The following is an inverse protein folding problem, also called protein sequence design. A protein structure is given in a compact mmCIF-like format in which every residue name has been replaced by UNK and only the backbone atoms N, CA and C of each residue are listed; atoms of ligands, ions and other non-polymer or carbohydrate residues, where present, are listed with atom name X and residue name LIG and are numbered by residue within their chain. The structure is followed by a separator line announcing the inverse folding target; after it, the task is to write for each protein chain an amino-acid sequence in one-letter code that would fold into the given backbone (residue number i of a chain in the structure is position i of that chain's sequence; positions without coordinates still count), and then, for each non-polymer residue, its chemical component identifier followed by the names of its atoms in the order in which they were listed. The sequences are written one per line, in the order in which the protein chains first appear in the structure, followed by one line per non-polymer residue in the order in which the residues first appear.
data_IF_239714818952
#
_entry.id   IF_239714818952
#
_cell.length_a   1.000
_cell.length_b   1.000
_cell.length_c   1.000
_cell.angle_alpha   90.00
_cell.angle_beta   90.00
_cell.angle_gamma   90.00
#
_symmetry.space_group_name_H-M   'P 1'
#
loop_
_entity.id
_entity.type
_entity.pdbx_description
1 polymer ?
#
# COMPACT_ATOMS: atom_id res chain seq x y z
N UNK A 1 -3.14 1.67 -22.47
CA UNK A 1 -4.28 1.56 -21.43
C UNK A 1 -5.15 2.52 -21.38
N UNK A 2 -5.07 3.55 -22.04
CA UNK A 2 -5.84 4.63 -21.56
C UNK A 2 -6.95 5.00 -22.55
N UNK A 3 -6.78 4.23 -24.13
CA UNK A 3 -7.29 4.59 -24.90
C UNK A 3 -8.73 3.88 -25.47
N UNK A 4 -9.24 3.04 -24.76
CA UNK A 4 -10.41 2.21 -24.65
C UNK A 4 -11.11 2.66 -23.53
N UNK A 5 -11.20 3.49 -22.97
CA UNK A 5 -12.47 3.80 -21.32
C UNK A 5 -13.33 4.64 -22.05
N UNK A 6 -14.70 4.82 -21.76
CA UNK A 6 -15.47 5.27 -21.86
C UNK A 6 -14.96 6.53 -21.18
N UNK A 7 -16.00 7.42 -21.66
CA UNK A 7 -15.82 9.42 -20.99
C UNK A 7 -15.83 9.03 -19.12
N UNK A 8 -16.98 8.27 -18.72
CA UNK A 8 -17.41 7.82 -17.20
C UNK A 8 -16.52 7.17 -16.47
N UNK A 9 -16.10 6.05 -17.50
CA UNK A 9 -14.74 5.22 -16.69
C UNK A 9 -13.68 6.07 -16.60
N UNK A 10 -13.11 7.13 -17.20
CA UNK A 10 -12.06 7.83 -17.48
C UNK A 10 -12.10 9.05 -15.76
N UNK A 11 -13.91 9.57 -15.91
CA UNK A 11 -14.20 10.15 -14.63
C UNK A 11 -13.46 9.36 -13.25
N UNK A 12 -14.29 8.55 -13.15
CA UNK A 12 -14.04 7.29 -12.36
C UNK A 12 -12.78 6.87 -11.99
N UNK A 13 -11.79 6.25 -12.77
CA UNK A 13 -10.24 5.95 -12.44
C UNK A 13 -9.78 7.54 -11.87
N UNK A 14 -9.93 8.48 -12.91
CA UNK A 14 -9.07 9.65 -12.38
C UNK A 14 -9.30 9.92 -11.22
N UNK A 15 -10.56 9.81 -10.93
CA UNK A 15 -10.92 10.33 -8.71
C UNK A 15 -10.40 9.13 -8.05
N UNK A 16 -10.54 7.98 -8.53
CA UNK A 16 -9.33 6.84 -7.79
C UNK A 16 -8.24 7.14 -7.52
N UNK A 17 -7.38 7.21 -8.63
CA UNK A 17 -5.56 7.24 -8.77
C UNK A 17 -5.56 8.70 -8.23
N UNK A 18 -6.02 9.64 -8.07
CA UNK A 18 -6.39 11.18 -7.55
C UNK A 18 -5.99 10.87 -6.20
N UNK A 19 -7.07 10.67 -5.56
CA UNK A 19 -7.19 10.09 -4.07
C UNK A 19 -6.20 9.22 -3.87
N UNK A 20 -6.15 8.28 -4.47
CA UNK A 20 -4.67 7.17 -4.48
C UNK A 20 -3.48 7.92 -4.36
N UNK A 21 -2.97 8.83 -5.01
CA UNK A 21 -1.54 9.38 -5.27
C UNK A 21 -2.10 10.60 -4.23
N UNK A 22 -2.80 11.06 -3.72
CA UNK A 22 -3.00 11.91 -2.37
C UNK A 22 -2.41 11.69 -1.48
N UNK A 23 -3.04 10.10 -0.83
CA UNK A 23 -3.16 9.11 0.19
C UNK A 23 -1.34 9.06 0.21
N UNK A 24 -1.07 8.16 -1.05
CA UNK A 24 0.99 7.83 -0.82
C UNK A 24 1.61 9.57 -1.19
N UNK A 25 1.12 10.33 -0.90
CA UNK A 25 1.88 11.76 -0.72
C UNK A 25 1.98 12.07 0.47
N UNK A 26 0.90 11.81 1.40
CA UNK A 26 1.28 12.05 2.92
C UNK A 26 2.10 10.92 3.46
N UNK A 27 2.05 9.71 3.08
CA UNK A 27 3.00 8.94 3.39
C UNK A 27 4.31 9.26 2.97
N UNK A 28 4.26 9.00 1.66
CA UNK A 28 5.96 9.38 1.04
C UNK A 28 6.78 10.85 0.87
N UNK A 29 6.18 12.17 2.26
CA UNK A 29 6.20 13.16 2.00
C UNK A 29 8.06 12.59 2.05
N UNK A 30 8.60 14.06 1.52
CA UNK A 30 10.14 14.18 1.44
C UNK A 30 10.53 14.32 2.95
N UNK A 31 11.48 13.22 3.55
CA UNK A 31 12.01 13.09 5.00
C UNK A 31 13.32 13.48 4.34
N UNK A 32 13.87 14.17 5.36
CA UNK A 32 15.48 14.64 5.02
C UNK A 32 16.31 12.83 5.21
N UNK A 33 17.17 12.42 4.75
CA UNK A 33 17.85 11.39 5.18
C UNK A 33 18.06 11.09 6.19
N UNK A 34 17.53 10.01 6.72
CA UNK A 34 17.17 9.36 7.95
C UNK A 34 18.98 8.92 8.87
N UNK A 35 19.75 10.09 8.87
CA UNK A 35 21.11 9.32 9.45
C UNK A 35 20.64 7.94 10.62
N UNK A 36 21.41 6.85 10.04
CA UNK A 36 21.04 5.48 11.00
C UNK A 36 21.93 5.81 11.94
N UNK A 37 21.37 5.74 13.51
CA UNK A 37 21.73 6.24 14.60
C UNK A 37 22.21 4.74 15.18
N UNK A 38 21.65 3.92 14.96
CA UNK A 38 22.13 2.34 15.38
C UNK A 38 23.60 2.25 15.35
N UNK A 39 24.53 1.88 15.99
CA UNK A 39 25.39 1.98 15.67
C UNK A 39 25.68 0.29 15.70
N UNK A 40 24.67 -0.71 16.42
CA UNK A 40 25.16 -1.62 16.52
C UNK A 40 25.04 -2.67 15.32
N UNK A 41 23.22 -1.95 14.59
CA UNK A 41 22.82 -2.39 13.42
C UNK A 41 24.18 -2.26 12.26
N UNK A 42 25.10 -1.01 12.24
CA UNK A 42 25.78 -0.65 11.28
C UNK A 42 26.74 -1.66 11.30
N UNK A 43 27.18 -1.79 12.99
CA UNK A 43 28.19 -2.90 12.64
C UNK A 43 28.21 -4.47 11.84
N UNK A 44 26.51 -5.02 12.59
CA UNK A 44 26.06 -6.09 12.26
C UNK A 44 26.63 -6.17 10.43
N UNK A 45 25.69 -4.87 9.72
CA UNK A 45 25.94 -4.50 8.31
C UNK A 45 27.39 -5.10 7.49
N UNK A 46 28.33 -3.94 8.61
CA UNK A 46 29.83 -3.71 7.88
C UNK A 46 30.53 -5.51 8.22
N UNK A 47 30.06 -6.00 9.18
CA UNK A 47 30.27 -7.36 9.78
C UNK A 47 29.99 -8.42 8.98
N UNK A 48 28.55 -8.58 8.04
CA UNK A 48 27.92 -8.98 7.38
C UNK A 48 28.38 -8.84 5.79
N UNK A 49 29.10 -7.99 5.21
CA UNK A 49 29.70 -7.60 4.11
C UNK A 49 31.14 -8.26 4.14
N UNK A 50 32.26 -7.71 5.73
CA UNK A 50 33.05 -7.75 5.21
C UNK A 50 33.99 -9.25 6.17
N UNK A 51 32.88 -10.10 6.31
CA UNK A 51 33.76 -11.26 6.77
C UNK A 51 33.88 -12.33 5.95
N UNK A 52 34.89 -13.08 6.09
CA UNK A 52 35.47 -14.40 5.37
C UNK A 52 34.82 -15.31 5.90
N UNK A 53 33.86 -15.66 6.84
CA UNK A 53 32.61 -16.42 6.95
C UNK A 53 31.13 -16.15 7.55
N UNK A 54 30.39 -15.71 6.47
CA UNK A 54 29.17 -14.71 5.83
C UNK A 54 28.08 -15.91 7.29
N UNK A 55 27.31 -15.88 8.08
CA UNK A 55 26.48 -15.85 8.74
C UNK A 55 25.07 -16.08 8.18
N UNK A 56 24.20 -17.11 7.71
CA UNK A 56 22.90 -16.97 7.28
C UNK A 56 22.20 -15.99 7.67
N UNK A 57 22.14 -15.52 8.51
CA UNK A 57 21.25 -14.93 9.40
C UNK A 57 21.85 -13.64 10.40
N UNK A 58 22.01 -12.64 10.34
CA UNK A 58 22.30 -11.19 11.58
C UNK A 58 20.93 -10.36 11.39
N UNK A 59 20.36 -10.97 12.67
CA UNK A 59 19.08 -10.07 13.22
C UNK A 59 19.85 -8.87 13.90
N UNK A 60 19.10 -7.74 14.39
CA UNK A 60 19.53 -7.24 15.32
C UNK A 60 17.95 -5.63 15.07
N UNK A 61 16.92 -5.97 16.29
CA UNK A 61 15.89 -5.72 16.33
C UNK A 61 15.73 -4.94 17.62
N UNK A 62 14.93 -4.03 18.33
CA UNK A 62 14.75 -3.15 19.32
C UNK A 62 13.55 -4.40 19.59
N UNK A 63 13.60 -4.78 21.17
CA UNK A 63 12.85 -5.49 21.73
C UNK A 63 11.39 -5.29 21.76
N UNK A 64 10.68 -4.48 21.48
CA UNK A 64 9.47 -3.80 20.91
C UNK A 64 8.94 -4.67 19.90
N UNK A 65 9.94 -4.83 18.92
CA UNK A 65 9.61 -5.87 17.58
C UNK A 65 10.20 -7.06 17.97
N UNK A 66 10.21 -7.57 18.92
CA UNK A 66 10.07 -9.41 19.41
C UNK A 66 9.16 -9.19 19.95
N UNK A 67 8.26 -8.39 20.77
CA UNK A 67 6.83 -8.42 20.85
C UNK A 67 5.94 -8.41 20.09
N UNK A 68 6.11 -7.65 19.18
CA UNK A 68 4.75 -7.55 17.84
C UNK A 68 5.26 -8.96 17.11
N UNK A 69 6.38 -9.25 17.20
CA UNK A 69 6.43 -11.00 16.21
C UNK A 69 6.03 -11.62 17.04
N UNK A 70 5.93 -12.39 18.20
CA UNK A 70 5.28 -12.99 19.11
C UNK A 70 3.98 -12.81 18.79
N UNK A 71 3.26 -11.36 19.08
CA UNK A 71 2.28 -11.39 19.02
C UNK A 71 1.59 -11.31 17.51
N UNK A 72 2.08 -11.19 16.23
CA UNK A 72 1.45 -11.96 15.06
C UNK A 72 1.72 -13.10 14.63
N UNK A 73 2.60 -13.97 15.52
CA UNK A 73 2.22 -15.24 15.60
C UNK A 73 1.27 -16.17 16.17
N UNK A 74 1.12 -15.34 17.26
CA UNK A 74 -0.15 -15.64 18.21
C UNK A 74 -1.36 -15.23 17.59
N UNK A 75 -1.64 -14.03 16.63
CA UNK A 75 -3.02 -13.72 16.38
C UNK A 75 -3.03 -14.08 15.35
N UNK A 76 -4.53 -14.76 15.05
CA UNK A 76 -5.42 -15.00 14.22
C UNK A 76 -5.18 -14.33 13.28
N UNK A 77 -5.21 -14.52 11.95
CA UNK A 77 -5.19 -13.81 10.17
C UNK A 77 -5.58 -12.81 10.14
N UNK A 78 -7.04 -13.47 10.00
CA UNK A 78 -8.48 -12.26 10.38
C UNK A 78 -8.45 -11.58 10.89
N UNK A 79 -7.76 -11.48 12.22
CA UNK A 79 -7.48 -10.20 12.64
C UNK A 79 -6.30 -9.32 12.22
N UNK A 80 -5.04 -9.96 12.38
CA UNK A 80 -4.42 -9.38 11.32
C UNK A 80 -4.47 -8.47 10.50
N UNK A 81 -5.48 -9.55 9.51
CA UNK A 81 -6.13 -8.81 8.13
C UNK A 81 -6.31 -7.28 8.88
N UNK A 82 -7.64 -7.09 9.41
CA UNK A 82 -8.01 -5.76 9.66
C UNK A 82 -7.52 -4.83 10.64
N UNK A 83 -6.56 -5.42 11.52
CA UNK A 83 -5.44 -4.49 11.86
C UNK A 83 -4.80 -3.81 10.64
N UNK A 84 -4.45 -4.86 9.90
CA UNK A 84 -3.85 -4.04 8.31
C UNK A 84 -4.69 -3.01 7.57
N UNK A 85 -5.86 -3.25 7.23
CA UNK A 85 -6.32 -2.44 7.22
C UNK A 85 -7.05 -1.33 7.59
N UNK A 86 -7.08 -1.01 8.95
CA UNK A 86 -6.82 -0.13 9.68
C UNK A 86 -5.92 0.65 9.71
N UNK A 87 -4.18 -0.14 9.84
CA UNK A 87 -3.06 0.67 10.15
C UNK A 87 -2.89 1.36 8.60
N UNK A 88 -3.34 0.70 7.26
CA UNK A 88 -2.44 1.00 6.15
C UNK A 88 -3.71 2.32 5.74
N UNK A 89 -5.12 1.84 6.09
CA UNK A 89 -6.65 2.77 5.59
C UNK A 89 -6.25 3.18 4.16
N UNK A 90 -6.02 2.16 2.89
CA UNK A 90 -5.68 2.06 2.01
C UNK A 90 -7.16 2.44 1.24
N UNK A 91 -7.20 3.96 0.16
CA UNK A 91 -8.09 4.35 0.01
C UNK A 91 -9.00 2.52 -1.31
N UNK A 92 -9.76 1.85 -0.94
CA UNK A 92 -10.15 1.06 -1.67
C UNK A 92 -11.30 0.95 -2.55
N UNK A 93 -10.99 0.15 -3.70
CA UNK A 93 -11.48 0.26 -5.03
C UNK A 93 -13.23 0.02 -4.91
N UNK A 94 -14.25 0.67 -5.31
CA UNK A 94 -15.48 0.31 -5.21
C UNK A 94 -15.92 0.07 -6.74
N UNK A 95 -16.39 -1.26 -6.89
CA UNK A 95 -17.13 -1.67 -8.08
C UNK A 95 -17.92 -0.71 -7.98
N UNK A 96 -18.37 -0.20 -9.58
CA UNK A 96 -19.08 0.74 -10.07
C UNK A 96 -20.58 -0.26 -9.88
N UNK A 97 -21.71 -0.05 -9.02
CA UNK A 97 -23.17 -0.89 -8.72
C UNK A 97 -23.73 -1.21 -10.18
N UNK A 98 -24.24 -2.20 -10.34
CA UNK A 98 -25.15 -2.11 -11.44
C UNK A 98 -26.49 -0.96 -11.91
N UNK A 99 -26.71 -0.74 -10.86
CA UNK A 99 -27.50 0.84 -11.16
C UNK A 99 -27.35 1.64 -11.59
N UNK A 100 -25.83 2.35 -11.73
CA UNK A 100 -24.98 2.95 -12.17
C UNK A 100 -24.73 2.75 -13.87
N UNK A 101 -24.29 1.16 -14.12
CA UNK A 101 -24.27 0.69 -15.24
C UNK A 101 -25.51 0.90 -16.29
N UNK A 102 -26.80 0.84 -15.22
CA UNK A 102 -28.01 1.20 -15.90
C UNK A 102 -28.54 2.24 -16.47
N UNK A 103 -28.10 3.02 -16.06
CA UNK A 103 -27.89 4.71 -15.92
C UNK A 103 -27.17 4.84 -17.30
N UNK A 104 -25.70 4.06 -17.27
CA UNK A 104 -24.83 4.35 -18.00
C UNK A 104 -25.36 3.95 -19.34
N UNK A 105 -26.10 2.80 -19.81
CA UNK A 105 -26.86 2.23 -21.01
C UNK A 105 -27.51 2.99 -21.50
N UNK A 106 -28.76 3.53 -20.74
CA UNK A 106 -29.82 4.43 -21.51
C UNK A 106 -29.32 5.52 -21.75
N UNK A 107 -28.40 6.42 -21.29
CA UNK A 107 -27.83 7.82 -21.30
C UNK A 107 -27.36 7.67 -23.08
N UNK A 108 -26.42 6.12 -23.32
CA UNK A 108 -25.58 6.30 -24.16
C UNK A 108 -26.52 5.85 -25.49
N UNK A 109 -27.36 4.98 -24.95
CA UNK A 109 -28.67 5.00 -26.20
C UNK A 109 -29.13 6.40 -27.06
N UNK A 110 -29.15 7.77 -25.73
CA UNK A 110 -29.78 8.91 -26.32
C UNK A 110 -29.11 9.74 -27.15
N UNK A 111 -27.61 9.41 -26.70
CA UNK A 111 -26.41 9.98 -27.45
C UNK A 111 -26.15 10.02 -28.58
N UNK A 112 -26.60 8.50 -29.19
CA UNK A 112 -26.32 7.89 -30.56
C UNK A 112 -27.67 8.02 -31.60
N UNK A 113 -28.60 8.42 -31.04
CA UNK A 113 -30.14 8.49 -31.27
C UNK A 113 -30.39 10.25 -31.37
N UNK A 114 -29.52 11.51 -31.43
CA UNK A 114 -29.48 12.79 -32.00
C UNK A 114 -28.76 13.09 -32.86
#
# INVERSE_FOLDING_TARGET
MAANFSTEQHKFYDDYFERFNQHLKIISGFKAPNQMQDRELLKKFEHALTNAHPKPLYIHEPWRYKIYRLLSQWCPPVIMDLLILKFVDMPTYHQPTEEQEESLKTNSLKIEKS
#
